data_IF_912792985091
#
_entry.id   IF_912792985091
#
_cell.length_a   1.000
_cell.length_b   1.000
_cell.length_c   1.000
_cell.angle_alpha   90.00
_cell.angle_beta   90.00
_cell.angle_gamma   90.00
#
_symmetry.space_group_name_H-M   'P 1'
#
loop_
_entity.id
_entity.type
_entity.pdbx_description
1 polymer ?
#
# COMPACT_ATOMS: atom_id res chain seq x y z
N UNK A 1 -44.98 -10.54 84.20
CA UNK A 1 -44.44 -9.36 84.32
C UNK A 1 -43.33 -9.44 82.72
N UNK A 2 -43.41 -9.24 81.99
CA UNK A 2 -43.36 -9.54 80.27
C UNK A 2 -42.11 -8.12 80.06
N UNK A 3 -41.19 -8.64 79.85
CA UNK A 3 -39.47 -7.88 79.21
C UNK A 3 -39.76 -7.77 77.92
N UNK A 4 -39.99 -6.82 77.32
CA UNK A 4 -39.76 -6.84 75.49
C UNK A 4 -38.48 -6.40 74.89
N UNK A 5 -37.93 -7.31 74.94
CA UNK A 5 -36.33 -7.43 73.97
C UNK A 5 -36.38 -6.18 72.59
N UNK A 6 -36.02 -4.81 72.55
CA UNK A 6 -35.90 -4.58 71.25
C UNK A 6 -34.67 -5.11 70.53
N UNK A 7 -34.91 -4.90 69.58
CA UNK A 7 -33.67 -5.72 68.51
C UNK A 7 -33.64 -4.36 67.72
N UNK A 8 -32.23 -4.05 67.84
CA UNK A 8 -31.78 -2.90 66.93
C UNK A 8 -31.10 -3.44 65.55
N UNK A 9 -31.74 -3.31 64.60
CA UNK A 9 -31.64 -3.26 63.02
C UNK A 9 -30.30 -1.82 62.89
N UNK A 10 -29.01 -2.84 63.16
CA UNK A 10 -28.16 -1.64 62.00
C UNK A 10 -28.11 -1.63 60.77
N UNK A 11 -28.22 -0.69 59.99
CA UNK A 11 -28.22 -0.48 58.84
C UNK A 11 -26.45 -0.05 58.18
N UNK A 12 -26.20 -0.80 57.79
CA UNK A 12 -24.89 -0.40 56.71
C UNK A 12 -24.90 -0.29 55.74
N UNK A 13 -25.15 0.89 55.57
CA UNK A 13 -24.82 1.54 54.47
C UNK A 13 -23.76 1.78 53.30
N UNK A 14 -23.88 0.72 52.57
CA UNK A 14 -22.66 0.23 51.66
C UNK A 14 -22.55 1.48 50.41
N UNK A 15 -21.97 2.11 50.80
CA UNK A 15 -21.34 3.56 49.27
C UNK A 15 -20.67 2.56 48.72
N UNK A 16 -21.14 2.36 47.59
CA UNK A 16 -20.56 2.11 45.91
C UNK A 16 -19.97 3.22 45.38
N UNK A 17 -18.62 3.21 45.56
CA UNK A 17 -17.53 4.19 45.04
C UNK A 17 -17.90 3.84 43.66
N UNK A 18 -18.81 4.32 42.48
CA UNK A 18 -18.69 3.70 40.91
C UNK A 18 -17.49 4.24 40.80
N UNK A 19 -16.03 3.89 40.49
CA UNK A 19 -15.15 4.71 39.46
C UNK A 19 -15.60 4.95 37.93
N UNK A 20 -16.39 5.31 37.54
CA UNK A 20 -16.63 6.03 36.25
C UNK A 20 -15.54 5.77 35.56
N UNK A 21 -15.62 4.65 34.54
CA UNK A 21 -14.59 4.83 33.77
C UNK A 21 -15.15 5.78 32.58
N UNK A 22 -14.38 7.07 32.57
CA UNK A 22 -15.14 7.71 31.41
C UNK A 22 -14.59 7.60 30.14
N UNK A 23 -15.03 6.58 29.25
CA UNK A 23 -14.79 6.31 28.06
C UNK A 23 -14.69 7.82 27.36
N UNK A 24 -13.28 7.80 26.95
CA UNK A 24 -13.13 8.99 26.08
C UNK A 24 -13.33 8.55 24.94
N UNK A 25 -14.87 9.17 24.23
CA UNK A 25 -15.65 9.13 22.94
C UNK A 25 -14.35 9.31 21.86
N UNK A 26 -15.05 8.17 20.94
CA UNK A 26 -13.96 7.69 19.94
C UNK A 26 -13.83 9.06 19.34
N UNK A 27 -12.10 9.48 19.09
CA UNK A 27 -11.48 10.46 18.36
C UNK A 27 -12.48 10.47 16.96
N UNK A 28 -13.85 11.76 16.67
CA UNK A 28 -14.22 11.58 15.34
C UNK A 28 -13.27 11.74 14.48
N UNK A 29 -12.51 10.65 13.61
CA UNK A 29 -11.81 10.88 12.72
C UNK A 29 -12.50 10.79 11.76
N UNK A 30 -13.53 12.40 11.10
CA UNK A 30 -13.81 13.09 10.37
C UNK A 30 -12.33 12.83 9.26
N UNK A 31 -12.68 11.55 8.71
CA UNK A 31 -12.26 11.05 7.21
C UNK A 31 -12.58 12.19 6.23
N UNK A 32 -11.34 12.93 5.72
CA UNK A 32 -11.56 13.94 4.69
C UNK A 32 -12.30 13.50 3.53
N UNK A 33 -13.58 14.05 2.84
CA UNK A 33 -14.15 13.43 1.78
C UNK A 33 -13.19 13.87 0.31
N UNK A 34 -12.51 12.27 0.10
CA UNK A 34 -11.83 12.53 -1.48
C UNK A 34 -12.51 12.38 -2.88
N UNK A 35 -11.77 12.77 -3.46
CA UNK A 35 -12.19 12.56 -5.30
C UNK A 35 -13.06 11.57 -5.41
N UNK A 36 -12.74 10.26 -5.39
CA UNK A 36 -12.81 9.00 -5.41
C UNK A 36 -13.16 8.12 -4.02
N UNK A 37 -14.25 7.12 -3.87
CA UNK A 37 -14.34 6.29 -3.00
C UNK A 37 -14.35 4.55 -3.47
N UNK A 38 -13.08 4.13 -2.63
CA UNK A 38 -13.25 2.55 -2.84
C UNK A 38 -13.04 1.63 -1.46
N UNK A 39 -13.16 0.75 -1.76
CA UNK A 39 -12.90 -0.40 -0.42
C UNK A 39 -13.08 0.37 0.85
N UNK A 40 -14.30 1.39 1.32
CA UNK A 40 -14.38 1.85 2.61
C UNK A 40 -13.50 3.29 2.78
N UNK A 41 -12.53 3.67 1.70
CA UNK A 41 -11.85 4.38 2.23
C UNK A 41 -11.88 5.94 0.53
N UNK A 42 -11.46 7.02 1.12
CA UNK A 42 -11.64 8.25 0.13
C UNK A 42 -10.19 8.11 -0.37
N UNK A 43 -9.72 8.62 -1.52
CA UNK A 43 -8.79 8.89 -2.28
C UNK A 43 -9.05 10.59 -3.05
N UNK A 44 -8.02 10.88 -3.39
CA UNK A 44 -7.73 12.50 -4.26
C UNK A 44 -6.66 11.63 -5.46
N UNK A 45 -7.30 12.51 -6.51
CA UNK A 45 -6.44 12.43 -7.62
C UNK A 45 -5.24 12.99 -7.61
N UNK A 46 -4.45 12.83 -8.64
CA UNK A 46 -2.98 13.20 -8.65
C UNK A 46 -3.41 13.77 -10.03
N UNK A 47 -3.27 15.16 -9.90
CA UNK A 47 -3.70 15.84 -11.52
C UNK A 47 -2.08 16.80 -11.27
N UNK A 48 -1.37 16.30 -11.88
CA UNK A 48 -0.05 16.91 -12.96
C UNK A 48 -0.06 17.14 -14.04
N UNK A 49 -0.61 17.85 -14.73
CA UNK A 49 -0.43 17.76 -16.81
C UNK A 49 0.95 17.78 -17.07
N UNK A 50 2.09 18.60 -15.97
CA UNK A 50 3.45 18.79 -16.47
C UNK A 50 3.83 17.46 -15.62
N UNK A 51 5.48 16.75 -16.65
CA UNK A 51 6.17 16.15 -15.92
C UNK A 51 6.33 15.99 -14.77
N UNK A 52 5.99 15.23 -13.93
CA UNK A 52 6.61 14.93 -12.76
C UNK A 52 6.34 13.24 -12.38
N UNK A 53 7.80 12.90 -11.00
CA UNK A 53 7.62 11.30 -10.81
C UNK A 53 6.44 10.84 -10.42
N UNK A 54 6.61 9.32 -10.40
CA UNK A 54 7.76 8.50 -11.26
C UNK A 54 7.92 8.81 -12.59
N UNK A 55 9.17 9.11 -12.96
CA UNK A 55 8.79 8.76 -14.83
C UNK A 55 10.22 10.08 -15.02
N UNK A 56 9.46 10.40 -15.97
CA UNK A 56 8.48 11.61 -15.98
C UNK A 56 6.95 11.83 -17.09
N UNK A 57 6.60 11.65 -16.18
CA UNK A 57 5.01 11.42 -16.48
C UNK A 57 4.03 12.74 -16.04
N UNK A 58 2.76 12.68 -16.85
CA UNK A 58 2.00 13.11 -16.68
C UNK A 58 0.36 12.69 -16.44
N UNK A 59 -0.08 13.12 -14.98
CA UNK A 59 -0.91 11.97 -14.31
C UNK A 59 -2.37 13.38 -14.70
N UNK A 60 -3.52 12.64 -15.07
CA UNK A 60 -4.66 12.88 -15.01
C UNK A 60 -5.73 12.56 -13.74
N UNK A 61 -5.86 14.00 -13.23
CA UNK A 61 -6.87 13.90 -12.34
C UNK A 61 -8.23 13.89 -12.65
N UNK A 62 -8.51 13.08 -13.24
CA UNK A 62 -10.30 13.18 -13.20
C UNK A 62 -10.67 11.52 -13.34
N UNK A 63 -11.98 11.10 -13.39
CA UNK A 63 -12.89 9.85 -13.73
C UNK A 63 -12.08 9.32 -14.99
N UNK A 64 -12.16 9.94 -15.46
CA UNK A 64 -11.26 9.01 -17.21
C UNK A 64 -10.02 8.61 -16.88
N UNK A 65 -9.47 8.86 -15.57
CA UNK A 65 -8.33 7.99 -15.81
C UNK A 65 -8.15 6.92 -14.76
N UNK A 66 -8.90 7.44 -13.59
CA UNK A 66 -9.37 6.47 -12.31
C UNK A 66 -11.20 6.84 -12.17
N UNK A 67 -11.54 5.54 -11.95
CA UNK A 67 -12.72 5.54 -11.27
C UNK A 67 -12.81 4.21 -10.33
N UNK A 68 -14.42 4.44 -10.07
CA UNK A 68 -14.93 2.50 -9.29
C UNK A 68 -15.90 2.45 -10.28
N UNK A 69 -16.52 1.26 -10.93
CA UNK A 69 -17.27 0.83 -11.59
C UNK A 69 -18.48 0.12 -10.92
N UNK A 70 -19.61 -0.14 -11.54
CA UNK A 70 -20.77 -0.96 -10.58
C UNK A 70 -20.65 -1.96 -10.11
N UNK A 71 -19.72 -2.48 -10.26
CA UNK A 71 -19.22 -3.86 -9.47
C UNK A 71 -18.31 -3.34 -8.30
N UNK A 72 -18.02 -2.52 -7.43
CA UNK A 72 -17.21 -1.34 -6.84
C UNK A 72 -15.81 -1.66 -6.69
N UNK A 73 -15.26 -1.76 -8.16
CA UNK A 73 -14.01 -2.41 -8.91
C UNK A 73 -13.21 -0.90 -8.93
N UNK A 74 -11.91 -0.56 -8.84
CA UNK A 74 -11.00 0.42 -8.88
C UNK A 74 -10.35 0.26 -10.39
N UNK A 75 -10.62 0.96 -11.20
CA UNK A 75 -9.98 1.23 -12.40
C UNK A 75 -9.05 2.26 -12.35
N UNK A 76 -7.94 1.89 -13.12
CA UNK A 76 -6.69 2.63 -13.30
C UNK A 76 -6.02 2.82 -14.64
N UNK A 77 -5.95 3.97 -15.53
CA UNK A 77 -5.85 3.78 -16.73
C UNK A 77 -4.24 4.65 -17.36
N UNK A 78 -3.62 4.02 -18.11
CA UNK A 78 -3.04 4.62 -19.07
C UNK A 78 -3.39 5.23 -20.53
N UNK A 79 -3.60 6.44 -20.73
CA UNK A 79 -4.28 7.12 -21.98
C UNK A 79 -3.52 7.52 -22.37
N UNK A 80 -3.75 8.22 -24.12
CA UNK A 80 -3.76 9.04 -24.62
C UNK A 80 -4.42 10.15 -24.55
N UNK A 81 -4.11 11.53 -24.19
CA UNK A 81 -5.11 13.21 -24.29
C UNK A 81 -4.45 13.78 -24.89
N UNK A 82 -4.90 14.86 -26.03
CA UNK A 82 -4.44 15.63 -26.39
C UNK A 82 -2.95 15.68 -27.05
N UNK A 83 -2.53 14.56 -27.61
CA UNK A 83 -0.75 14.19 -28.22
C UNK A 83 -0.36 13.73 -26.77
N UNK A 84 -0.39 13.55 -26.03
CA UNK A 84 0.07 13.19 -24.77
C UNK A 84 -0.40 11.87 -23.73
N UNK A 85 0.63 10.49 -23.64
CA UNK A 85 0.31 9.94 -22.29
C UNK A 85 0.39 10.15 -20.80
N UNK A 86 -0.91 10.28 -20.46
CA UNK A 86 -1.47 10.48 -19.40
C UNK A 86 -1.91 9.11 -18.33
N UNK A 87 -1.26 9.09 -17.50
CA UNK A 87 -0.97 8.02 -15.84
C UNK A 87 -2.28 8.37 -15.14
N UNK A 88 -2.36 7.52 -14.28
CA UNK A 88 -2.92 8.20 -13.44
C UNK A 88 -2.66 7.64 -11.84
N UNK A 89 -3.05 8.10 -10.60
CA UNK A 89 -2.77 8.04 -9.24
C UNK A 89 -3.52 8.57 -8.45
N UNK A 90 -4.04 7.73 -7.31
CA UNK A 90 -5.10 8.07 -6.68
C UNK A 90 -3.88 7.95 -5.29
N UNK A 91 -4.79 9.09 -4.47
CA UNK A 91 -3.88 8.79 -3.07
C UNK A 91 -5.00 9.08 -1.83
N UNK A 92 -5.08 8.08 -0.90
CA UNK A 92 -5.86 8.27 0.12
C UNK A 92 -5.92 9.15 1.13
N UNK A 93 -7.27 9.50 1.44
CA UNK A 93 -7.21 10.60 2.56
C UNK A 93 -6.74 10.58 3.88
N UNK A 94 -6.94 9.25 4.14
CA UNK A 94 -6.43 8.26 5.61
C UNK A 94 -5.45 8.61 5.35
N UNK A 95 -4.73 8.34 7.06
CA UNK A 95 -3.32 8.08 7.01
C UNK A 95 -3.52 6.23 7.15
N UNK A 96 -2.27 6.12 7.13
CA UNK A 96 -2.13 4.21 7.37
C UNK A 96 -0.38 4.55 8.07
N UNK A 97 -0.82 3.57 8.51
CA UNK A 97 0.76 3.14 9.73
C UNK A 97 1.35 1.38 9.70
N UNK A 98 1.32 1.17 10.62
CA UNK A 98 1.76 -0.19 10.78
C UNK A 98 0.88 -0.63 10.78
N UNK A 99 1.06 -2.03 9.94
CA UNK A 99 -0.87 -3.19 9.64
C UNK A 99 -0.29 -3.89 8.30
N UNK A 100 -1.66 -4.84 8.28
CA UNK A 100 -1.58 -5.46 7.05
C UNK A 100 -2.05 -4.76 5.88
N UNK A 101 -2.03 -4.73 4.80
CA UNK A 101 -2.06 -4.26 3.43
C UNK A 101 -2.73 -5.17 2.50
N UNK A 102 -3.93 -5.41 1.93
CA UNK A 102 -3.79 -6.49 1.15
C UNK A 102 -4.84 -6.02 0.05
N UNK A 103 -4.18 -6.22 -1.36
CA UNK A 103 -5.24 -5.96 -2.17
C UNK A 103 -5.49 -7.16 -3.09
N UNK A 104 -6.56 -7.27 -3.77
CA UNK A 104 -6.91 -8.33 -4.87
C UNK A 104 -7.02 -7.22 -6.15
N UNK A 105 -6.44 -8.03 -7.06
CA UNK A 105 -6.04 -7.75 -8.79
C UNK A 105 -6.67 -8.71 -9.48
N UNK A 106 -7.28 -8.18 -10.31
CA UNK A 106 -8.09 -8.84 -11.16
C UNK A 106 -7.56 -8.83 -12.92
N UNK A 107 -6.37 -8.09 -12.98
CA UNK A 107 -5.72 -7.65 -14.60
C UNK A 107 -4.75 -8.94 -14.45
N UNK A 108 -4.52 -9.57 -15.48
CA UNK A 108 -3.26 -10.65 -15.50
C UNK A 108 -1.98 -9.65 -16.01
N UNK A 109 -1.04 -9.49 -14.76
CA UNK A 109 -0.15 -8.70 -14.40
C UNK A 109 1.35 -9.07 -15.78
N UNK A 110 1.25 -10.36 -15.84
CA UNK A 110 2.11 -10.97 -16.90
C UNK A 110 1.70 -10.62 -18.26
N UNK A 111 0.66 -10.18 -18.54
CA UNK A 111 0.58 -9.28 -20.04
C UNK A 111 0.77 -8.03 -19.98
N UNK A 112 1.43 -7.23 -19.16
CA UNK A 112 1.78 -5.89 -18.94
C UNK A 112 2.58 -5.34 -20.74
N UNK A 113 2.64 -4.15 -20.46
CA UNK A 113 3.13 -3.62 -21.60
C UNK A 113 4.76 -3.86 -21.02
N UNK A 114 6.03 -4.08 -21.64
CA UNK A 114 7.10 -3.66 -20.84
C UNK A 114 7.19 -2.11 -20.32
N UNK A 115 6.15 -1.26 -20.67
CA UNK A 115 6.41 0.72 -20.37
C UNK A 115 5.91 0.87 -19.05
N UNK A 116 4.39 -0.31 -18.70
CA UNK A 116 4.08 0.17 -18.03
C UNK A 116 4.35 -0.03 -16.79
N UNK A 117 3.86 0.48 -15.51
CA UNK A 117 4.20 0.17 -13.98
C UNK A 117 3.13 0.01 -13.50
N UNK A 118 2.54 -0.42 -12.67
CA UNK A 118 1.69 -0.34 -11.32
C UNK A 118 2.44 -0.52 -10.11
N UNK A 119 2.28 0.45 -9.68
CA UNK A 119 2.42 0.48 -8.19
C UNK A 119 1.22 0.57 -6.93
N UNK A 120 1.36 -0.21 -6.02
CA UNK A 120 0.53 -0.30 -4.62
C UNK A 120 1.70 -0.02 -3.74
N UNK A 121 1.72 1.11 -2.79
CA UNK A 121 2.54 1.43 -1.85
C UNK A 121 2.04 2.45 -0.98
N UNK A 122 3.08 2.45 0.50
CA UNK A 122 2.84 3.47 0.99
C UNK A 122 3.51 4.60 1.03
N UNK A 123 3.66 6.09 1.37
CA UNK A 123 3.98 7.08 1.00
C UNK A 123 4.01 8.53 1.87
N UNK A 124 4.94 8.88 2.52
CA UNK A 124 4.98 10.27 3.49
C UNK A 124 5.93 11.25 2.67
N UNK A 125 5.36 12.16 2.44
CA UNK A 125 6.40 13.21 1.57
C UNK A 125 6.91 13.83 2.58
N UNK A 126 6.83 14.07 3.84
CA UNK A 126 7.34 14.53 4.84
C UNK A 126 8.67 13.65 5.43
N UNK A 127 8.90 12.55 5.11
CA UNK A 127 9.95 11.49 5.89
C UNK A 127 11.20 11.25 4.69
N UNK A 128 11.55 11.83 3.65
CA UNK A 128 12.35 11.43 3.07
C UNK A 128 13.70 11.06 3.26
N UNK A 129 14.32 11.92 4.59
CA UNK A 129 15.88 12.19 4.50
C UNK A 129 15.88 10.69 5.63
N UNK A 130 14.62 10.37 6.35
CA UNK A 130 14.55 9.61 7.75
C UNK A 130 14.31 8.35 7.26
N UNK A 131 13.43 8.02 6.60
CA UNK A 131 12.55 6.86 6.52
C UNK A 131 12.08 6.26 5.16
N UNK A 132 12.95 7.27 3.91
CA UNK A 132 13.41 6.80 2.45
C UNK A 132 11.31 7.20 2.28
N UNK A 133 10.99 8.03 2.22
CA UNK A 133 9.44 8.68 1.87
C UNK A 133 8.08 7.57 3.20
N UNK A 134 8.78 6.73 4.44
CA UNK A 134 8.13 5.61 4.24
C UNK A 134 7.18 4.53 3.85
N UNK A 135 8.26 4.66 2.29
CA UNK A 135 7.64 4.01 1.04
C UNK A 135 8.26 2.09 1.22
N UNK A 136 7.03 1.00 1.36
CA UNK A 136 6.69 0.01 1.41
C UNK A 136 6.18 -0.19 0.15
N UNK A 137 6.48 -1.20 -1.01
CA UNK A 137 5.75 -1.55 -2.15
C UNK A 137 5.26 -2.58 -2.70
N UNK A 138 4.55 -2.86 -3.25
CA UNK A 138 4.33 -4.06 -4.16
C UNK A 138 4.28 -3.38 -5.99
N UNK A 139 5.45 -3.78 -6.59
CA UNK A 139 5.17 -2.92 -8.11
C UNK A 139 5.16 -4.19 -9.47
N UNK A 140 4.39 -4.17 -10.24
CA UNK A 140 3.93 -4.78 -11.34
C UNK A 140 4.53 -3.69 -12.74
N UNK A 141 5.53 -4.60 -12.82
CA UNK A 141 6.22 -3.99 -13.99
C UNK A 141 7.31 -5.17 -14.96
N UNK A 142 7.40 -4.93 -15.91
CA UNK A 142 8.56 -5.71 -16.95
C UNK A 142 9.91 -4.41 -17.26
N UNK A 143 9.70 -3.72 -16.48
CA UNK A 143 10.90 -2.69 -16.13
C UNK A 143 11.23 -2.52 -17.64
N UNK A 144 10.76 -2.57 -19.02
CA UNK A 144 11.27 -2.39 -19.88
C UNK A 144 11.80 -3.63 -20.71
N UNK A 145 11.97 -5.11 -20.33
CA UNK A 145 12.22 -6.12 -21.00
C UNK A 145 11.16 -7.00 -21.01
N UNK A 146 10.90 -6.77 -22.23
CA UNK A 146 9.41 -7.93 -23.19
C UNK A 146 9.66 -9.28 -21.95
N UNK A 147 10.69 -9.70 -22.01
CA UNK A 147 10.98 -10.67 -21.93
C UNK A 147 11.21 -10.81 -20.06
N UNK A 148 10.62 -10.30 -19.49
CA UNK A 148 11.00 -10.59 -17.84
C UNK A 148 9.51 -11.43 -17.48
N UNK A 149 10.15 -12.39 -17.31
CA UNK A 149 8.69 -13.46 -16.52
C UNK A 149 8.65 -12.92 -14.70
N UNK A 150 9.38 -12.36 -14.32
CA UNK A 150 8.74 -12.05 -13.37
C UNK A 150 8.44 -10.95 -12.96
N UNK A 151 7.28 -10.08 -13.01
CA UNK A 151 6.69 -8.92 -13.68
C UNK A 151 6.51 -8.29 -12.00
N UNK A 152 6.62 -8.96 -10.97
CA UNK A 152 6.21 -8.56 -9.34
C UNK A 152 7.62 -8.37 -9.16
N UNK A 153 7.60 -7.12 -8.20
CA UNK A 153 8.49 -6.92 -7.53
C UNK A 153 8.33 -6.29 -5.75
N UNK A 154 8.68 -6.41 -5.09
CA UNK A 154 8.80 -6.32 -3.58
C UNK A 154 10.07 -5.33 -3.26
N UNK A 155 9.59 -4.05 -2.55
CA UNK A 155 11.09 -3.15 -2.14
C UNK A 155 10.51 -2.52 -0.93
N UNK A 156 11.58 -1.71 -0.42
CA UNK A 156 11.33 -1.14 0.64
C UNK A 156 12.46 0.17 0.43
N UNK A 157 12.04 1.54 0.48
CA UNK A 157 12.95 2.24 -0.06
C UNK A 157 13.82 2.77 1.04
N UNK A 158 15.41 3.44 0.92
CA UNK A 158 15.45 3.71 -0.72
C UNK A 158 16.39 3.03 -1.36
N UNK A 159 15.57 2.51 -2.47
CA UNK A 159 16.57 1.25 -3.82
C UNK A 159 17.33 2.17 -4.17
N UNK A 160 18.58 1.67 -3.77
CA UNK A 160 19.35 2.59 -4.83
C UNK A 160 20.11 2.18 -5.60
N UNK A 161 20.45 2.60 -6.99
CA UNK A 161 20.72 2.29 -8.30
C UNK A 161 22.17 2.18 -8.31
N UNK A 162 23.35 1.72 -7.48
CA UNK A 162 24.72 1.93 -7.65
C UNK A 162 25.12 0.30 -8.06
N UNK A 163 26.46 0.06 -9.15
CA UNK A 163 27.34 -0.98 -9.11
C UNK A 163 28.49 -1.01 -8.21
N UNK A 164 29.07 -2.42 -7.74
CA UNK A 164 27.89 -3.62 -7.42
C UNK A 164 26.65 -3.17 -6.31
N UNK A 165 25.36 -4.10 -6.91
CA UNK A 165 24.26 -3.36 -6.09
C UNK A 165 24.10 -3.83 -4.58
N UNK A 166 23.68 -3.30 -3.84
CA UNK A 166 23.42 -3.60 -2.65
C UNK A 166 22.09 -3.93 -2.72
N UNK A 167 21.23 -4.04 -3.62
CA UNK A 167 19.69 -3.80 -3.81
C UNK A 167 18.82 -4.99 -3.67
N UNK A 168 19.40 -6.01 -3.84
CA UNK A 168 19.37 -7.50 -4.02
C UNK A 168 18.35 -7.42 -2.42
N UNK A 169 18.84 -6.79 -1.32
CA UNK A 169 18.69 -6.92 -0.66
C UNK A 169 17.12 -6.29 0.05
N UNK A 170 16.71 -5.10 -0.59
CA UNK A 170 15.62 -4.37 -0.49
C UNK A 170 14.90 -3.91 -1.18
N UNK A 171 14.89 -4.93 -2.57
CA UNK A 171 13.93 -5.51 -3.89
C UNK A 171 14.05 -7.17 -3.98
N UNK A 172 13.02 -7.86 -4.21
CA UNK A 172 12.47 -8.76 -4.39
C UNK A 172 11.65 -9.86 -5.29
N UNK A 173 12.01 -10.04 -6.44
CA UNK A 173 11.35 -10.64 -7.74
C UNK A 173 10.99 -11.71 -7.22
N UNK A 174 9.50 -12.30 -6.85
CA UNK A 174 9.39 -13.52 -6.24
C UNK A 174 8.47 -14.37 -7.62
N UNK A 175 9.34 -15.70 -7.56
CA UNK A 175 8.29 -16.01 -8.71
C UNK A 175 6.66 -15.99 -9.08
N UNK A 176 6.11 -15.96 -9.95
CA UNK A 176 5.16 -15.79 -10.22
C UNK A 176 4.35 -17.12 -11.17
N UNK A 177 4.09 -18.21 -10.76
CA UNK A 177 3.66 -19.27 -11.98
C UNK A 177 2.81 -18.51 -13.19
N UNK A 178 4.09 -18.78 -14.62
CA UNK A 178 2.96 -18.73 -15.89
C UNK A 178 1.44 -18.70 -15.78
N UNK A 179 0.84 -19.95 -15.39
CA UNK A 179 -0.42 -21.04 -15.76
C UNK A 179 -1.28 -20.78 -14.21
N UNK A 180 -2.29 -20.57 -13.92
CA UNK A 180 -3.05 -20.40 -13.03
C UNK A 180 -4.61 -20.20 -12.86
N UNK A 181 -5.41 -21.02 -12.43
CA UNK A 181 -6.30 -21.10 -12.67
C UNK A 181 -7.27 -19.95 -11.51
N UNK A 182 -7.18 -18.70 -11.90
CA UNK A 182 -8.11 -17.68 -11.19
C UNK A 182 -7.85 -16.47 -12.20
N UNK A 183 -9.27 -16.24 -11.68
CA UNK A 183 -9.51 -14.53 -12.40
C UNK A 183 -8.76 -13.60 -11.74
N UNK A 184 -8.48 -13.69 -10.77
CA UNK A 184 -7.35 -12.79 -9.57
C UNK A 184 -6.55 -13.72 -9.26
N UNK A 185 -5.54 -12.71 -8.17
CA UNK A 185 -4.26 -12.34 -7.68
C UNK A 185 -4.33 -11.86 -6.12
N UNK A 186 -4.34 -11.93 -5.07
CA UNK A 186 -4.41 -11.25 -3.87
C UNK A 186 -3.25 -11.40 -3.30
N UNK A 187 -2.21 -9.80 -2.74
CA UNK A 187 -1.17 -9.57 -2.47
C UNK A 187 -0.97 -9.04 -1.56
N UNK A 188 -0.32 -8.94 0.10
CA UNK A 188 -0.09 -8.70 0.94
C UNK A 188 0.79 -8.57 1.43
N UNK A 189 0.83 -7.20 1.95
CA UNK A 189 2.30 -6.40 2.48
C UNK A 189 1.73 -6.53 4.07
N UNK A 190 2.54 -6.59 4.90
CA UNK A 190 2.63 -6.75 6.80
C UNK A 190 3.32 -6.06 6.90
N UNK A 191 3.47 -4.88 7.16
CA UNK A 191 4.45 -3.72 7.99
C UNK A 191 3.90 -3.54 9.28
N UNK A 192 5.20 -3.96 9.75
CA UNK A 192 5.30 -4.03 11.17
C UNK A 192 7.20 -3.20 12.33
N UNK A 193 7.29 -2.70 13.21
CA UNK A 193 8.36 -1.94 13.49
C UNK A 193 9.95 -2.82 13.12
N UNK A 194 9.34 -3.94 13.23
CA UNK A 194 10.46 -5.08 13.27
C UNK A 194 10.58 -5.67 11.57
N UNK A 195 9.83 -5.82 10.87
CA UNK A 195 9.31 -6.85 9.72
C UNK A 195 8.58 -6.31 8.73
N UNK A 196 9.22 -6.73 7.18
CA UNK A 196 7.66 -6.47 6.53
C UNK A 196 7.83 -7.77 6.02
N UNK A 197 6.66 -8.15 5.68
CA UNK A 197 6.44 -9.47 5.33
C UNK A 197 5.32 -9.35 3.79
N UNK A 198 6.09 -9.77 2.53
CA UNK A 198 5.09 -9.50 1.40
C UNK A 198 4.63 -11.14 1.20
N UNK A 199 3.70 -11.06 0.87
CA UNK A 199 2.70 -12.55 0.19
C UNK A 199 2.01 -12.43 -0.80
N UNK A 200 1.96 -13.25 -1.96
CA UNK A 200 0.86 -13.70 -2.86
C UNK A 200 0.53 -15.19 -2.99
N UNK A 201 -0.88 -14.35 -3.74
CA UNK A 201 -1.74 -16.06 -3.70
C UNK A 201 -2.43 -16.01 -4.60
N UNK A 202 -2.91 -17.31 -5.29
CA UNK A 202 -3.84 -17.40 -6.63
C UNK A 202 -5.12 -17.03 -5.66
N UNK A 203 -5.69 -16.33 -6.25
CA UNK A 203 -7.78 -16.39 -5.85
C UNK A 203 -7.58 -14.96 -5.20
N UNK A 204 -8.92 -14.70 -4.67
CA UNK A 204 -9.43 -13.66 -4.03
C UNK A 204 -9.42 -13.48 -2.85
N UNK A 205 -9.11 -14.73 -2.19
CA UNK A 205 -8.62 -14.65 -0.95
C UNK A 205 -7.43 -15.22 -0.27
N UNK A 206 -6.96 -14.60 1.04
CA UNK A 206 -5.69 -15.33 1.65
C UNK A 206 -5.35 -16.47 2.21
N UNK A 207 -7.31 -17.24 2.90
CA UNK A 207 -7.96 -18.19 3.35
C UNK A 207 -8.00 -19.08 1.93
N UNK A 208 -7.66 -20.31 2.28
CA UNK A 208 -8.17 -21.79 1.52
C UNK A 208 -7.54 -21.52 0.02
N UNK A 209 -6.81 -20.63 -0.58
CA UNK A 209 -6.18 -20.42 -1.36
C UNK A 209 -4.93 -20.69 -1.13
N UNK A 210 -3.99 -20.91 -2.79
CA UNK A 210 -2.50 -21.39 -2.77
C UNK A 210 -1.93 -19.88 -2.82
N UNK A 211 -1.23 -19.85 -1.72
CA UNK A 211 0.26 -19.01 -1.56
C UNK A 211 1.49 -19.48 -2.34
N UNK A 212 1.34 -18.69 -3.44
CA UNK A 212 3.05 -18.46 -4.45
C UNK A 212 4.04 -17.53 -4.42
N UNK A 213 3.50 -17.24 -3.35
CA UNK A 213 5.09 -16.48 -2.96
C UNK A 213 5.32 -15.96 -1.61
N UNK A 214 6.07 -15.85 -1.22
CA UNK A 214 6.41 -15.25 0.34
C UNK A 214 8.05 -14.23 0.30
N UNK A 215 8.16 -13.03 0.93
CA UNK A 215 9.42 -12.50 1.25
C UNK A 215 9.40 -11.70 2.38
N UNK A 216 10.46 -12.00 3.41
CA UNK A 216 10.45 -11.32 4.65
C UNK A 216 11.76 -10.35 4.41
N UNK A 217 11.47 -9.19 5.06
CA UNK A 217 12.76 -8.42 5.13
C UNK A 217 12.48 -7.74 6.14
N UNK A 218 13.69 -7.95 7.18
CA UNK A 218 13.96 -7.48 8.66
C UNK A 218 14.97 -6.52 8.70
N UNK A 219 15.19 -6.09 9.94
CA UNK A 219 16.93 -5.39 9.82
C UNK A 219 18.02 -6.68 10.32
N UNK A 220 18.00 -7.55 9.85
CA UNK A 220 18.71 -8.69 9.43
C UNK A 220 19.36 -8.76 8.08
N UNK A 221 18.38 -7.98 7.14
CA UNK A 221 18.35 -8.02 5.71
C UNK A 221 18.97 -6.91 5.32
N UNK A 222 19.68 -6.03 6.45
CA UNK A 222 19.81 -4.40 6.20
C UNK A 222 21.26 -4.60 5.27
N UNK A 223 21.65 -3.93 4.33
CA UNK A 223 22.50 -3.89 3.37
C UNK A 223 23.77 -2.62 4.20
N UNK A 224 24.85 -3.44 4.70
CA UNK A 224 26.07 -2.27 5.42
C UNK A 224 26.49 -1.50 4.00
N UNK A 225 26.31 -1.66 3.18
CA UNK A 225 27.26 -1.15 1.98
C UNK A 225 27.03 0.45 2.04
N UNK A 226 28.48 1.20 2.26
CA UNK A 226 28.01 2.47 2.13
C UNK A 226 28.00 3.15 0.78
N UNK A 227 27.61 3.89 0.28
CA UNK A 227 28.00 4.65 -1.21
C UNK A 227 28.40 6.06 -1.00
N UNK A 228 29.87 5.87 -1.47
CA UNK A 228 30.06 7.27 -1.45
C UNK A 228 29.18 8.10 -2.29
N UNK A 229 29.25 9.33 -1.68
CA UNK A 229 28.11 10.37 -2.23
C UNK A 229 26.44 10.47 -1.78
N UNK A 230 26.28 9.14 -1.23
CA UNK A 230 24.56 8.81 -1.28
C UNK A 230 24.99 9.46 0.03
N UNK A 231 23.29 9.94 0.53
CA UNK A 231 22.47 10.77 1.58
C UNK A 231 22.23 9.02 2.62
N UNK A 232 22.44 8.63 1.96
CA UNK A 232 21.78 7.02 2.46
C UNK A 232 23.09 6.55 3.69
N UNK A 233 22.64 6.44 4.95
CA UNK A 233 23.34 6.24 6.11
C UNK A 233 23.15 4.66 6.57
N UNK A 234 24.02 4.08 6.02
CA UNK A 234 23.90 2.49 7.03
C UNK A 234 23.90 2.26 8.45
N UNK A 235 23.38 1.58 9.18
CA UNK A 235 22.26 0.87 8.33
C UNK A 235 21.14 1.12 7.79
N UNK A 236 20.92 0.54 7.08
CA UNK A 236 19.07 1.34 6.70
C UNK A 236 17.76 0.49 7.61
N UNK A 237 17.53 1.44 8.37
CA UNK A 237 16.37 0.50 9.46
C UNK A 237 15.26 0.62 8.18
N UNK A 238 14.20 -0.71 9.13
CA UNK A 238 13.08 -0.41 8.49
C UNK A 238 12.36 0.56 8.79
N UNK A 239 11.68 1.76 7.30
CA UNK A 239 10.82 2.02 7.71
C UNK A 239 9.80 2.49 8.90
N UNK A 240 9.83 3.75 9.48
CA UNK A 240 8.47 3.78 10.50
C UNK A 240 7.57 4.96 9.63
N UNK A 241 5.82 4.50 9.69
CA UNK A 241 5.12 5.38 9.62
C UNK A 241 5.37 6.69 9.92
N UNK A 242 5.37 7.89 8.94
CA UNK A 242 5.28 9.38 9.78
C UNK A 242 3.95 9.73 9.83
N UNK A 243 3.58 10.53 10.39
CA UNK A 243 2.35 11.16 10.45
C UNK A 243 1.66 11.41 9.42
N UNK A 244 1.92 11.72 7.85
CA UNK A 244 1.15 12.00 6.75
C UNK A 244 1.57 10.94 5.64
N UNK A 245 1.68 9.59 6.37
CA UNK A 245 1.50 8.29 6.26
C UNK A 245 0.90 7.93 4.95
N UNK A 246 0.11 7.91 3.72
CA UNK A 246 -0.77 7.41 2.83
C UNK A 246 -0.68 6.12 2.33
N UNK A 247 -1.55 5.81 1.54
CA UNK A 247 -1.29 4.81 0.80
C UNK A 247 -1.76 5.57 -0.56
N UNK A 248 -1.06 4.62 -1.91
CA UNK A 248 -1.30 5.15 -3.44
C UNK A 248 -1.50 4.04 -4.11
N UNK A 249 -2.06 4.22 -5.24
CA UNK A 249 -2.12 3.03 -6.16
C UNK A 249 -1.71 4.38 -7.36
N UNK A 250 -0.90 3.76 -7.98
CA UNK A 250 -0.31 4.55 -9.48
C UNK A 250 -0.68 3.41 -10.63
N UNK A 251 -0.65 4.10 -12.24
CA UNK A 251 -0.33 3.36 -12.87
C UNK A 251 0.47 4.24 -14.34
N UNK A 252 1.70 3.85 -14.32
CA UNK A 252 2.47 4.96 -15.12
C UNK A 252 3.34 4.21 -16.10
N UNK A 253 3.85 5.05 -16.79
CA UNK A 253 5.15 5.45 -17.75
C UNK A 253 6.40 4.97 -17.48
N UNK A 254 6.99 3.80 -17.57
CA UNK A 254 8.98 3.78 -17.17
C UNK A 254 9.46 4.70 -18.17
N UNK A 255 10.25 5.62 -17.48
CA UNK A 255 10.67 6.77 -18.12
C UNK A 255 10.22 7.69 -19.13
N UNK A 256 8.67 7.80 -18.95
CA UNK A 256 7.52 8.54 -19.66
C UNK A 256 7.46 7.87 -21.25
N UNK A 257 7.98 6.99 -21.03
CA UNK A 257 8.17 6.50 -22.59
C UNK A 257 6.59 5.51 -22.86
N UNK A 258 6.06 5.88 -24.00
CA UNK A 258 4.71 5.17 -24.65
C UNK A 258 4.87 3.91 -24.25
N UNK A 259 3.69 2.96 -24.13
CA UNK A 259 3.71 1.64 -24.35
C UNK A 259 4.20 0.97 -25.58
N UNK A 260 5.01 -0.12 -25.91
CA UNK A 260 5.80 -0.36 -26.97
C UNK A 260 4.43 -0.51 -28.24
N UNK A 261 3.17 -0.95 -27.51
CA UNK A 261 1.99 -1.52 -28.41
C UNK A 261 1.18 -0.32 -28.67
N UNK A 262 1.77 0.75 -27.93
CA UNK A 262 0.95 2.12 -28.83
C UNK A 262 -0.55 2.13 -28.07
N UNK A 263 -1.12 1.24 -27.27
CA UNK A 263 -2.71 1.01 -26.75
C UNK A 263 -2.57 1.37 -25.19
N UNK A 264 -4.09 2.30 -25.33
CA UNK A 264 -4.71 1.96 -23.90
C UNK A 264 -4.08 1.30 -23.18
N UNK A 265 -3.55 1.24 -21.81
CA UNK A 265 -4.05 0.26 -20.52
C UNK A 265 -4.74 0.66 -19.34
N UNK A 266 -5.32 -0.67 -19.05
CA UNK A 266 -6.04 -0.58 -17.85
C UNK A 266 -5.60 -1.48 -17.00
N UNK A 267 -5.41 -1.14 -15.33
CA UNK A 267 -5.53 -2.17 -14.07
C UNK A 267 -7.28 -2.14 -13.91
N UNK A 268 -7.44 -3.56 -13.06
CA UNK A 268 -8.85 -3.66 -12.33
C UNK A 268 -8.22 -3.91 -11.38
N UNK A 269 -9.07 -3.27 -9.87
CA UNK A 269 -8.83 -3.82 -8.31
C UNK A 269 -9.75 -3.85 -7.98
N UNK A 270 -9.39 -5.46 -7.75
CA UNK A 270 -11.89 -5.61 -7.06
C UNK A 270 -11.77 -5.39 -5.40
N UNK A 271 -10.81 -5.25 -4.30
CA UNK A 271 -10.34 -4.43 -3.59
C UNK A 271 -9.18 -4.57 -2.68
N UNK A 272 -9.66 -3.62 -1.52
CA UNK A 272 -8.66 -3.70 -0.71
C UNK A 272 -8.90 -3.75 0.73
N UNK A 273 -7.93 -4.31 1.32
CA UNK A 273 -8.35 -3.95 3.24
C UNK A 273 -7.16 -3.93 3.68
N UNK A 274 -7.38 -3.10 4.45
CA UNK A 274 -6.19 -2.75 6.15
C UNK A 274 -6.72 -3.22 7.19
N UNK A 275 -5.76 -3.92 8.05
CA UNK A 275 -5.63 -4.10 9.25
C UNK A 275 -4.72 -3.61 10.11
N UNK A 276 -5.04 -2.89 11.33
CA UNK A 276 -4.31 -2.41 11.83
C UNK A 276 -3.55 -3.06 12.83
N UNK A 277 -2.34 -3.11 13.35
CA UNK A 277 -1.46 -4.25 14.45
C UNK A 277 -1.66 -3.67 15.63
#
# INVERSE_FOLDING_TARGET
MLIKKYKIFSLLALVVLGYGCEQSAPANLYEEKGDLYFSGYYFNYKNRLTPVGPGPNRFLGDSTAAWVDNQDKLHLKIQQKNGFWQCSEIISTKRFGYGTYQMTCETDIRNFDPMTVFGFFTWDDYSFQKAGNSEVDIEFAKWGDANDTLPVTYSVQPVIFSNPAPYAERTHKPFIPTKYNASACTYTMQWTPDSIVWKSYVGESIFGTQQISQHVFTKNNISRTKIEGSRVSDPMVIPAPGDSTNLRFNFWLLNGAAPKNGLTHEIIIKNFQYLPN
#
